data_IF_505460850804
#
_entry.id   IF_505460850804
#
_cell.length_a   1.000
_cell.length_b   1.000
_cell.length_c   1.000
_cell.angle_alpha   90.00
_cell.angle_beta   90.00
_cell.angle_gamma   90.00
#
_symmetry.space_group_name_H-M   'P 1'
#
loop_
_entity.id
_entity.type
_entity.pdbx_description
1 polymer ?
#
# COMPACT_ATOMS: atom_id res chain seq x y z
N UNK A 1 -1.35 4.62 -32.20
CA UNK A 1 -1.10 3.38 -31.93
C UNK A 1 0.31 3.34 -30.58
N UNK A 2 -0.29 3.60 -29.27
CA UNK A 2 0.70 3.98 -28.01
C UNK A 2 0.56 2.53 -27.60
N UNK A 3 1.56 1.45 -27.82
CA UNK A 3 1.39 0.10 -27.37
C UNK A 3 2.82 0.65 -26.41
N UNK A 4 2.81 1.47 -25.11
CA UNK A 4 3.10 0.92 -23.89
C UNK A 4 2.67 0.27 -23.02
N UNK A 5 2.65 -1.07 -23.35
CA UNK A 5 2.83 -1.88 -22.09
C UNK A 5 3.56 -1.65 -21.11
N UNK A 6 3.17 -1.28 -19.76
CA UNK A 6 3.97 -0.69 -19.02
C UNK A 6 4.93 -2.31 -18.42
N UNK A 7 6.35 -1.88 -18.88
CA UNK A 7 6.95 -2.99 -18.57
C UNK A 7 7.49 -3.54 -17.02
N UNK A 8 6.24 -4.14 -16.43
CA UNK A 8 6.02 -4.97 -15.39
C UNK A 8 7.83 -5.39 -15.04
N UNK A 9 8.21 -4.36 -13.65
CA UNK A 9 9.61 -4.25 -12.76
C UNK A 9 8.93 -5.57 -11.63
N UNK A 10 9.96 -6.50 -12.19
CA UNK A 10 9.89 -7.25 -10.83
C UNK A 10 11.20 -7.14 -10.43
N UNK A 11 10.68 -6.71 -8.43
CA UNK A 11 12.00 -6.32 -7.88
C UNK A 11 12.30 -7.34 -6.47
N UNK A 12 13.03 -7.67 -6.23
CA UNK A 12 12.99 -8.36 -5.21
C UNK A 12 13.16 -7.76 -4.21
N UNK A 13 11.91 -7.30 -3.44
CA UNK A 13 12.28 -6.81 -1.89
C UNK A 13 12.15 -7.79 -0.66
N UNK A 14 13.19 -7.88 -0.32
CA UNK A 14 13.65 -8.86 1.01
C UNK A 14 13.22 -10.18 0.82
N UNK A 15 13.81 -10.48 -0.40
CA UNK A 15 13.34 -12.32 -0.85
C UNK A 15 11.94 -12.60 -1.04
N UNK A 16 10.74 -11.53 -1.23
CA UNK A 16 9.87 -11.63 -2.27
C UNK A 16 10.28 -10.94 -3.56
N UNK A 17 9.32 -11.60 -4.45
CA UNK A 17 8.97 -11.42 -5.35
C UNK A 17 7.94 -10.24 -5.78
N UNK A 18 8.17 -9.47 -6.03
CA UNK A 18 6.99 -8.11 -6.09
C UNK A 18 6.69 -7.61 -7.56
N UNK A 19 5.51 -7.38 -7.92
CA UNK A 19 5.15 -7.30 -9.33
C UNK A 19 4.93 -6.02 -9.45
N UNK A 20 5.57 -4.49 -9.69
CA UNK A 20 5.50 -3.30 -9.47
C UNK A 20 4.89 -2.74 -11.05
N UNK A 21 3.64 -2.39 -10.94
CA UNK A 21 3.63 -1.59 -12.49
C UNK A 21 4.30 -0.32 -12.57
N UNK A 22 4.49 -0.20 -13.86
CA UNK A 22 5.71 0.99 -14.05
C UNK A 22 4.80 2.24 -13.74
N UNK A 23 5.76 3.38 -13.25
CA UNK A 23 5.65 4.36 -12.75
C UNK A 23 5.11 4.78 -11.11
N UNK A 24 5.57 3.15 -10.93
CA UNK A 24 5.23 3.29 -9.21
C UNK A 24 6.13 2.41 -8.44
N UNK A 25 5.99 2.46 -6.99
CA UNK A 25 7.04 2.03 -6.52
C UNK A 25 6.46 1.21 -4.98
N UNK A 26 6.63 0.09 -5.09
CA UNK A 26 6.31 -1.04 -3.51
C UNK A 26 6.78 0.09 -2.64
N UNK A 27 5.41 0.54 -1.49
CA UNK A 27 6.50 1.45 -0.24
C UNK A 27 5.77 0.71 1.29
N UNK A 28 4.85 -0.43 1.09
CA UNK A 28 4.40 -1.39 1.86
C UNK A 28 3.75 -2.56 1.60
N UNK A 29 3.51 -3.40 2.92
CA UNK A 29 2.32 -4.66 2.43
C UNK A 29 1.62 -5.11 3.96
N UNK A 30 0.78 -5.14 3.31
CA UNK A 30 -0.26 -5.29 4.84
C UNK A 30 -0.31 -6.82 5.13
N UNK A 31 -0.04 -6.59 6.48
CA UNK A 31 0.09 -8.11 6.95
C UNK A 31 -0.49 -8.60 7.75
N UNK A 32 -1.57 -7.55 8.59
CA UNK A 32 -2.78 -7.72 9.00
C UNK A 32 -3.97 -6.79 9.21
N UNK A 33 -5.04 -7.18 9.56
CA UNK A 33 -6.26 -6.15 10.30
C UNK A 33 -6.12 -5.83 11.38
N UNK A 34 -6.31 -4.65 11.79
CA UNK A 34 -6.57 -4.00 13.07
C UNK A 34 -7.88 -3.99 13.75
N UNK A 35 -7.69 -3.71 14.74
CA UNK A 35 -9.30 -3.32 15.31
C UNK A 35 -10.86 -3.48 14.43
N UNK A 36 -12.08 -2.69 14.92
CA UNK A 36 -13.30 -3.38 14.19
C UNK A 36 -13.98 -2.21 13.06
N UNK A 37 -13.05 -0.89 13.08
CA UNK A 37 -13.17 0.07 12.42
C UNK A 37 -12.13 0.11 10.78
N UNK A 38 -12.23 -1.31 10.28
CA UNK A 38 -11.37 -1.56 9.40
C UNK A 38 -9.41 -0.77 9.23
N UNK A 39 -8.98 -0.88 10.29
CA UNK A 39 -7.63 -0.28 9.98
C UNK A 39 -6.77 -1.43 9.73
N UNK A 40 -5.59 -1.31 8.69
CA UNK A 40 -5.44 -2.56 8.06
C UNK A 40 -3.19 -2.26 9.32
N UNK A 41 -2.99 -3.25 9.22
CA UNK A 41 -1.65 -3.52 9.50
C UNK A 41 -0.06 -3.53 8.22
N UNK A 42 0.31 -2.23 7.75
CA UNK A 42 1.23 -2.00 7.24
C UNK A 42 2.71 -2.56 7.49
N UNK A 43 3.16 -3.51 6.78
CA UNK A 43 5.01 -3.53 7.10
C UNK A 43 5.50 -2.35 6.21
N UNK A 44 6.15 -1.52 6.62
CA UNK A 44 7.30 -0.71 5.80
C UNK A 44 8.29 -1.19 5.18
N UNK A 45 8.27 -1.22 3.67
CA UNK A 45 8.70 -1.32 2.95
C UNK A 45 9.47 -0.16 2.33
N UNK A 46 9.50 0.54 2.56
CA UNK A 46 10.22 2.18 2.00
C UNK A 46 11.03 2.63 3.55
N UNK A 47 12.50 3.39 3.23
CA UNK A 47 12.62 4.14 4.46
C UNK A 47 11.98 5.50 4.89
N UNK A 48 10.71 5.69 4.21
CA UNK A 48 10.25 6.80 4.19
C UNK A 48 9.10 7.23 4.47
N UNK A 49 8.67 6.62 5.90
CA UNK A 49 7.57 6.53 6.14
C UNK A 49 6.31 7.65 6.10
N UNK A 50 6.73 9.07 6.14
CA UNK A 50 6.32 9.98 6.15
C UNK A 50 5.36 9.65 4.79
N UNK A 51 5.45 8.91 3.64
CA UNK A 51 4.76 8.99 2.57
C UNK A 51 3.18 8.16 2.70
N UNK A 52 3.12 7.86 4.46
CA UNK A 52 1.53 7.34 4.62
C UNK A 52 1.39 8.52 5.66
N UNK A 53 1.39 9.70 4.87
CA UNK A 53 0.52 10.45 5.51
C UNK A 53 -0.66 10.82 6.03
N UNK A 54 -1.49 10.97 6.28
CA UNK A 54 -3.46 11.37 6.15
C UNK A 54 -3.44 12.46 5.01
N UNK A 55 -4.69 12.13 3.94
CA UNK A 55 -4.41 12.74 2.93
C UNK A 55 -3.81 12.83 1.58
N UNK A 56 -2.89 11.62 2.07
CA UNK A 56 -1.83 10.96 0.83
C UNK A 56 -3.21 10.10 0.28
N UNK A 57 -2.56 9.41 -1.15
CA UNK A 57 -2.98 8.84 -1.96
C UNK A 57 -2.48 7.56 -2.17
N UNK A 58 -2.40 6.23 -2.07
CA UNK A 58 -1.34 5.05 -2.05
C UNK A 58 -2.63 4.18 -2.88
N UNK A 59 -2.15 3.01 -3.64
CA UNK A 59 -2.86 2.05 -4.61
C UNK A 59 -2.25 0.95 -4.12
N UNK A 60 -3.43 0.06 -3.77
CA UNK A 60 -3.69 -1.34 -3.54
C UNK A 60 -3.82 -2.65 -4.65
N UNK A 61 -2.71 -3.02 -4.53
CA UNK A 61 -2.37 -4.34 -4.95
C UNK A 61 -1.94 -4.19 -7.05
N UNK A 62 -1.95 -5.47 -7.33
CA UNK A 62 -1.92 -5.08 -9.19
C UNK A 62 -2.74 -3.97 -9.81
N UNK A 63 -3.91 -4.24 -8.85
CA UNK A 63 -4.68 -3.95 -9.68
C UNK A 63 -4.71 -2.17 -9.87
N UNK A 64 -3.85 -1.79 -8.54
CA UNK A 64 -3.42 -0.24 -8.65
C UNK A 64 -4.98 0.61 -8.30
N UNK A 65 -5.64 -0.14 -7.26
CA UNK A 65 -7.10 0.49 -6.58
C UNK A 65 -6.85 2.00 -5.82
N UNK A 66 -7.02 2.41 -6.51
CA UNK A 66 -6.46 4.04 -5.43
C UNK A 66 -7.50 3.79 -3.82
N UNK A 67 -6.61 4.52 -3.15
CA UNK A 67 -7.00 4.73 -1.72
C UNK A 67 -6.54 5.64 -1.15
N UNK A 68 -7.17 6.63 -0.29
CA UNK A 68 -7.04 8.00 0.52
C UNK A 68 -6.81 7.18 1.90
N UNK A 69 -5.80 7.43 2.33
CA UNK A 69 -5.12 7.69 3.77
C UNK A 69 -6.20 8.82 4.50
N UNK A 70 -7.17 7.87 5.76
CA UNK A 70 -7.43 8.79 6.44
C UNK A 70 -7.03 9.04 7.94
N UNK A 71 -6.23 8.17 8.14
CA UNK A 71 -5.64 8.36 9.49
C UNK A 71 -4.06 7.06 9.30
N UNK A 72 -2.96 7.32 9.90
CA UNK A 72 -2.12 6.69 10.01
C UNK A 72 -1.10 6.74 11.11
N UNK A 73 -1.00 5.87 11.78
CA UNK A 73 0.04 5.57 13.30
C UNK A 73 0.90 5.00 13.46
N UNK A 74 2.32 4.97 13.58
CA UNK A 74 3.04 4.09 14.37
C UNK A 74 2.56 3.11 15.42
N UNK A 75 2.72 1.67 14.92
CA UNK A 75 2.29 0.80 16.20
C UNK A 75 3.10 -0.83 16.32
N UNK A 76 4.12 -0.95 17.05
CA UNK A 76 5.34 -2.03 17.32
C UNK A 76 5.90 -2.12 15.74
N UNK A 77 6.25 -1.22 15.50
CA UNK A 77 7.21 -1.17 14.51
C UNK A 77 6.25 -1.81 12.90
N UNK A 78 5.17 -1.37 13.04
CA UNK A 78 4.80 -1.21 11.70
C UNK A 78 3.80 -0.13 11.46
N UNK A 79 3.07 0.23 10.73
CA UNK A 79 1.98 1.18 10.71
C UNK A 79 0.58 0.39 10.48
N UNK A 80 -0.27 1.83 10.96
CA UNK A 80 -1.86 1.20 11.08
C UNK A 80 -2.61 2.22 10.50
N UNK A 81 -2.99 2.02 9.64
CA UNK A 81 -3.49 2.76 8.20
C UNK A 81 -5.02 2.49 8.55
N UNK A 82 -5.98 3.48 8.22
CA UNK A 82 -7.20 3.93 8.06
C UNK A 82 -7.48 4.30 6.68
N UNK A 83 -7.91 3.79 5.71
CA UNK A 83 -7.96 4.30 4.81
C UNK A 83 -9.91 5.06 4.73
N UNK A 84 -10.23 6.34 3.64
CA UNK A 84 -11.23 6.28 3.69
C UNK A 84 -12.51 6.06 2.81
N UNK A 85 -12.01 4.92 1.96
CA UNK A 85 -13.00 4.09 1.32
C UNK A 85 -13.63 2.84 1.93
N UNK A 86 -12.94 2.55 3.11
CA UNK A 86 -13.10 1.63 4.09
C UNK A 86 -13.46 1.46 5.73
N UNK A 87 -14.33 1.24 5.91
CA UNK A 87 -15.34 1.07 7.47
C UNK A 87 -15.16 0.48 8.51
N UNK A 88 -14.83 -1.33 8.38
CA UNK A 88 -15.37 -2.16 8.45
C UNK A 88 -13.63 -3.11 8.76
N UNK A 89 -13.83 -4.13 9.61
CA UNK A 89 -13.28 -5.53 9.64
C UNK A 89 -13.33 -6.14 8.30
N UNK A 90 -14.54 -6.67 8.10
CA UNK A 90 -15.01 -7.42 6.51
C UNK A 90 -14.56 -6.74 5.78
N UNK A 91 -14.54 -5.60 4.98
CA UNK A 91 -14.21 -4.58 4.00
C UNK A 91 -12.82 -4.93 3.71
N UNK A 92 -11.62 -4.77 4.90
CA UNK A 92 -10.04 -4.49 4.29
C UNK A 92 -9.92 -6.09 4.76
N UNK A 93 -10.21 -7.40 4.98
CA UNK A 93 -10.18 -8.58 5.65
C UNK A 93 -9.32 -9.41 4.57
N UNK A 94 -9.98 -9.03 3.33
CA UNK A 94 -9.20 -9.70 2.27
C UNK A 94 -8.03 -8.60 1.34
N UNK A 95 -7.63 -7.48 2.29
CA UNK A 95 -6.71 -6.92 1.85
C UNK A 95 -5.51 -7.50 2.30
N UNK A 96 -5.37 -8.58 3.33
CA UNK A 96 -4.08 -9.24 3.95
C UNK A 96 -3.04 -9.96 2.80
N UNK A 97 -2.15 -9.73 3.06
CA UNK A 97 -1.11 -9.88 1.94
C UNK A 97 -0.88 -9.05 0.54
N UNK A 98 -2.10 -7.82 0.93
CA UNK A 98 -1.88 -7.02 -0.34
C UNK A 98 -0.69 -5.98 -0.29
N UNK A 99 0.29 -5.53 -1.44
CA UNK A 99 1.40 -4.67 -1.89
C UNK A 99 0.50 -3.34 -1.73
N UNK A 100 1.08 -1.98 -1.52
CA UNK A 100 1.05 -1.02 -0.90
C UNK A 100 1.73 0.04 -1.99
N UNK A 101 1.50 0.43 -2.84
CA UNK A 101 2.34 1.65 -4.22
C UNK A 101 1.83 2.81 -4.06
N UNK A 102 3.04 3.65 -4.34
CA UNK A 102 2.77 5.52 -4.77
C UNK A 102 3.38 5.63 -5.95
N UNK A 103 3.30 6.95 -6.19
CA UNK A 103 3.55 7.04 -7.81
C UNK A 103 4.90 7.24 -7.99
N UNK A 104 5.59 7.01 -8.62
CA UNK A 104 7.26 7.41 -8.52
C UNK A 104 7.37 9.17 -8.43
N UNK A 105 7.01 9.56 -9.00
CA UNK A 105 6.91 10.83 -8.63
C UNK A 105 6.20 11.63 -7.75
N UNK A 106 5.59 10.78 -7.06
CA UNK A 106 5.60 11.45 -5.38
C UNK A 106 6.70 10.88 -4.59
N UNK A 107 7.82 10.21 -5.11
CA UNK A 107 9.00 9.30 -4.75
C UNK A 107 9.97 10.17 -3.68
#
# INVERSE_FOLDING_TARGET
MDSTQPAKTIYIHRNQRVHVPDGYLAVGRVIGVHGLRGEVKVELHTDFPERFQPGLQLFLGEALQPVSIRQARPHKGHMLILFDAYHSRSAVENMRNTWLFVHEDHA
#
